data_IF_669518817710
#
_entry.id   IF_669518817710
#
_cell.length_a   1.000
_cell.length_b   1.000
_cell.length_c   1.000
_cell.angle_alpha   90.00
_cell.angle_beta   90.00
_cell.angle_gamma   90.00
#
_symmetry.space_group_name_H-M   'P 1'
#
loop_
_entity.id
_entity.type
_entity.pdbx_description
1 polymer ?
#
# COMPACT_ATOMS: atom_id res chain seq x y z
N UNK A 1 -1.55 -11.21 6.18
CA UNK A 1 -2.42 -10.66 6.97
C UNK A 1 -3.25 -9.63 6.07
N UNK A 2 -4.70 -9.45 6.11
CA UNK A 2 -5.06 -8.25 5.60
C UNK A 2 -5.54 -7.24 6.63
N UNK A 3 -4.95 -5.96 6.46
CA UNK A 3 -5.14 -4.81 7.43
C UNK A 3 -6.25 -3.98 6.95
N UNK A 4 -6.72 -3.15 7.63
CA UNK A 4 -7.79 -2.21 7.49
C UNK A 4 -7.48 -1.24 8.08
N UNK A 5 -6.68 -1.01 8.97
CA UNK A 5 -6.00 -0.11 9.76
C UNK A 5 -4.47 0.42 9.16
N UNK A 6 -4.58 1.73 9.06
CA UNK A 6 -3.19 2.32 8.13
C UNK A 6 -1.96 2.47 9.20
N UNK A 7 -1.96 1.79 10.53
CA UNK A 7 -1.20 1.94 11.40
C UNK A 7 -0.65 0.09 11.55
N UNK A 8 -1.33 -0.41 11.25
CA UNK A 8 -0.88 -1.86 10.98
C UNK A 8 -0.08 -2.38 9.59
N UNK A 9 -0.50 -1.37 8.67
CA UNK A 9 0.65 -1.29 6.91
C UNK A 9 1.55 -1.09 7.31
N UNK A 10 1.74 0.10 7.84
CA UNK A 10 3.28 0.78 8.15
C UNK A 10 4.17 0.10 8.43
N UNK A 11 4.07 -1.33 9.19
CA UNK A 11 5.16 -1.79 10.23
C UNK A 11 5.66 -3.57 8.89
N UNK A 12 4.44 -3.44 7.97
CA UNK A 12 4.69 -4.12 7.13
C UNK A 12 6.02 -3.92 6.24
N UNK A 13 6.63 -5.47 5.94
CA UNK A 13 7.92 -5.39 4.88
C UNK A 13 7.45 -5.45 3.33
N UNK A 14 6.40 -5.73 2.94
CA UNK A 14 5.78 -5.91 2.09
C UNK A 14 4.28 -6.19 1.86
N UNK A 15 3.97 -4.29 1.07
CA UNK A 15 2.30 -4.19 1.15
C UNK A 15 2.07 -4.71 -0.24
N UNK A 16 0.84 -4.91 -0.86
CA UNK A 16 -0.17 -5.56 -1.94
C UNK A 16 -1.36 -4.22 -2.21
N UNK A 17 -1.03 -3.86 -2.95
CA UNK A 17 -2.43 -3.28 -3.66
C UNK A 17 -2.95 -3.64 -4.58
N UNK A 18 -4.25 -3.96 -4.10
CA UNK A 18 -4.82 -4.69 -5.13
C UNK A 18 -6.32 -3.72 -5.70
N UNK A 19 -6.51 -3.55 -6.74
CA UNK A 19 -7.80 -3.12 -7.72
C UNK A 19 -8.36 -3.96 -8.71
N UNK A 20 -9.38 -4.23 -8.63
CA UNK A 20 -10.42 -4.99 -8.88
C UNK A 20 -9.90 -6.34 -9.56
N UNK A 21 -9.31 -6.94 -8.32
CA UNK A 21 -8.81 -8.26 -8.15
C UNK A 21 -7.56 -8.53 -9.05
N UNK A 22 -6.89 -7.29 -8.92
CA UNK A 22 -5.15 -7.40 -9.64
C UNK A 22 -4.29 -7.01 -9.01
N UNK A 23 -2.95 -7.16 -9.08
CA UNK A 23 -2.33 -6.93 -7.99
C UNK A 23 -1.62 -5.65 -8.83
N UNK A 24 -1.79 -4.13 -8.27
CA UNK A 24 -0.94 -2.89 -8.88
C UNK A 24 -0.30 -2.37 -9.04
N UNK A 25 0.43 -2.43 -7.42
CA UNK A 25 1.81 -2.10 -6.64
C UNK A 25 2.14 -3.34 -5.74
N UNK A 26 3.24 -3.57 -5.62
CA UNK A 26 3.72 -4.00 -4.58
C UNK A 26 5.29 -3.52 -3.86
N UNK A 27 5.34 -3.38 -2.88
CA UNK A 27 6.76 -3.25 -2.13
C UNK A 27 6.33 -2.81 -0.59
N UNK A 28 7.50 -2.22 -0.11
CA UNK A 28 7.10 -1.79 1.74
C UNK A 28 6.82 0.25 1.28
N UNK A 29 6.22 0.32 2.69
CA UNK A 29 5.40 1.60 2.54
C UNK A 29 6.34 2.45 1.91
N UNK A 30 7.03 2.97 2.17
CA UNK A 30 8.62 3.53 1.84
C UNK A 30 8.55 3.50 -0.04
N UNK A 31 8.77 2.35 -0.75
CA UNK A 31 8.51 2.33 -2.18
C UNK A 31 7.35 3.14 -2.41
N UNK A 32 6.24 2.35 -2.12
CA UNK A 32 4.82 2.64 -2.23
C UNK A 32 4.55 4.19 -2.12
N UNK A 33 4.91 4.77 -1.30
CA UNK A 33 5.07 6.27 -1.12
C UNK A 33 5.67 7.08 -2.31
N UNK A 34 6.84 6.70 -1.94
CA UNK A 34 7.94 7.22 -3.08
C UNK A 34 7.11 7.00 -4.71
N UNK A 35 6.73 5.87 -5.21
CA UNK A 35 6.37 6.04 -6.12
C UNK A 35 5.07 6.40 -6.22
N UNK A 36 4.39 7.48 -5.76
CA UNK A 36 3.54 8.61 -5.65
C UNK A 36 1.63 7.56 -7.09
N UNK A 37 1.84 6.20 -6.47
CA UNK A 37 0.97 5.60 -7.09
C UNK A 37 -0.05 5.79 -6.14
N UNK A 38 -1.06 4.40 -6.36
CA UNK A 38 -2.59 4.86 -5.65
C UNK A 38 -2.59 4.47 -4.83
N UNK A 39 -1.33 3.53 -3.86
CA UNK A 39 -1.37 3.78 -2.87
C UNK A 39 -0.83 4.77 -1.97
N UNK A 40 -0.24 5.96 -2.40
CA UNK A 40 0.12 7.45 -1.89
C UNK A 40 -1.18 8.12 -2.37
N UNK A 41 -1.81 7.86 -2.92
CA UNK A 41 -3.59 8.22 -3.29
C UNK A 41 -4.07 7.78 -1.84
N UNK A 42 -4.12 6.92 -1.77
CA UNK A 42 -5.31 5.94 -0.31
C UNK A 42 -4.30 6.48 0.88
N UNK A 43 -3.13 7.05 0.35
CA UNK A 43 -2.70 7.60 2.25
C UNK A 43 -2.71 8.73 2.59
N UNK A 44 -2.54 9.91 1.53
CA UNK A 44 -3.02 11.13 1.54
C UNK A 44 -4.69 11.66 1.73
N UNK A 45 -5.27 10.76 1.14
CA UNK A 45 -6.78 10.87 1.40
C UNK A 45 -7.62 11.49 2.74
#
# INVERSE_FOLDING_TARGET
MIAHRLSTILSMDNILVMDDGKIIEMGNHKQLIDASGFYNTLWNA
#
